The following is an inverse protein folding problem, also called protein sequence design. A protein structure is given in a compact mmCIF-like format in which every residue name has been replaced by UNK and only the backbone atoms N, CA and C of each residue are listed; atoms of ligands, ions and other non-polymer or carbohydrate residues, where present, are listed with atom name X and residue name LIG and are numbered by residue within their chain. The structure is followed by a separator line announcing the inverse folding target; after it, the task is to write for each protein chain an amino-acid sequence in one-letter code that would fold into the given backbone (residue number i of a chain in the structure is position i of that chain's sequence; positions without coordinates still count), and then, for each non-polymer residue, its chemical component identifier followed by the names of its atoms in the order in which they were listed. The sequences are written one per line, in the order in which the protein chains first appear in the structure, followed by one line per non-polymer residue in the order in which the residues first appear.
data_IF_888336106253
#
_entry.id   IF_888336106253
#
_cell.length_a   1.000
_cell.length_b   1.000
_cell.length_c   1.000
_cell.angle_alpha   90.00
_cell.angle_beta   90.00
_cell.angle_gamma   90.00
#
_symmetry.space_group_name_H-M   'P 1'
#
loop_
_entity.id
_entity.type
_entity.pdbx_description
1 polymer ?
#
# COMPACT_ATOMS: atom_id res chain seq x y z
N UNK A 1 34.37 32.06 -48.15
CA UNK A 1 35.42 31.40 -48.27
C UNK A 1 34.82 29.72 -48.62
N UNK A 2 35.20 28.79 -49.48
CA UNK A 2 34.26 27.65 -49.79
C UNK A 2 34.38 26.35 -48.67
N UNK A 3 33.46 25.64 -49.13
CA UNK A 3 33.46 24.26 -48.62
C UNK A 3 33.75 23.36 -47.34
N UNK A 4 33.46 22.05 -47.61
CA UNK A 4 32.73 21.09 -48.68
C UNK A 4 31.86 20.43 -48.34
N UNK A 5 30.82 20.29 -48.86
CA UNK A 5 29.61 19.01 -48.39
C UNK A 5 30.19 17.01 -48.33
N UNK A 6 30.22 16.46 -48.35
CA UNK A 6 30.51 15.05 -48.25
C UNK A 6 29.51 14.23 -47.89
N UNK A 7 28.74 13.83 -48.66
CA UNK A 7 27.99 12.23 -49.21
C UNK A 7 28.81 11.12 -48.81
N UNK A 8 27.80 10.04 -48.28
CA UNK A 8 28.49 9.03 -47.68
C UNK A 8 27.02 8.20 -48.67
N UNK A 9 27.07 7.54 -49.28
CA UNK A 9 26.36 5.79 -50.12
C UNK A 9 26.71 5.04 -49.16
N UNK A 10 25.58 4.34 -49.45
CA UNK A 10 25.05 3.22 -48.74
C UNK A 10 25.78 1.25 -49.82
N UNK A 11 26.96 0.95 -48.82
CA UNK A 11 27.23 -0.41 -49.82
C UNK A 11 26.14 -1.33 -49.34
N UNK A 12 26.44 -2.44 -50.94
CA UNK A 12 25.50 -2.98 -51.19
C UNK A 12 25.89 -4.54 -50.30
N UNK A 13 25.16 -5.46 -49.90
CA UNK A 13 25.05 -6.74 -49.15
C UNK A 13 24.95 -7.83 -50.50
N UNK A 14 25.98 -8.81 -50.61
CA UNK A 14 25.78 -10.08 -51.27
C UNK A 14 24.82 -11.24 -50.41
N UNK A 15 23.82 -11.41 -51.47
CA UNK A 15 22.94 -12.89 -51.07
C UNK A 15 23.81 -13.87 -51.30
N UNK A 16 23.72 -14.75 -50.50
CA UNK A 16 24.78 -16.28 -50.84
C UNK A 16 23.79 -17.33 -50.45
N UNK A 17 22.95 -18.42 -51.32
CA UNK A 17 22.00 -19.00 -51.60
C UNK A 17 22.02 -20.43 -50.68
N UNK A 18 20.96 -20.80 -50.81
CA UNK A 18 20.18 -22.07 -49.77
C UNK A 18 21.35 -23.37 -50.46
N UNK A 19 21.26 -23.88 -50.06
CA UNK A 19 21.64 -25.29 -49.90
C UNK A 19 21.19 -26.07 -49.44
N UNK A 20 20.70 -27.08 -49.54
CA UNK A 20 19.63 -28.16 -48.75
C UNK A 20 20.50 -29.24 -49.08
N UNK A 21 21.26 -29.49 -47.29
CA UNK A 21 21.66 -30.93 -47.32
C UNK A 21 20.81 -31.98 -46.83
N UNK A 22 20.48 -32.91 -47.29
CA UNK A 22 20.08 -33.98 -46.93
C UNK A 22 20.73 -34.87 -45.91
N UNK A 23 20.64 -35.14 -45.04
CA UNK A 23 21.27 -35.60 -43.82
C UNK A 23 20.10 -37.34 -43.40
N UNK A 24 20.39 -38.51 -43.77
CA UNK A 24 20.19 -39.79 -43.37
C UNK A 24 19.78 -40.07 -42.00
N UNK A 25 18.44 -40.33 -41.69
CA UNK A 25 17.44 -41.37 -40.80
C UNK A 25 18.51 -42.17 -40.42
N UNK A 26 19.04 -41.91 -39.09
CA UNK A 26 19.59 -43.33 -38.03
C UNK A 26 18.62 -43.19 -36.94
N UNK A 27 17.63 -44.91 -36.55
CA UNK A 27 17.12 -45.13 -35.98
C UNK A 27 17.82 -44.82 -34.53
N UNK A 28 16.79 -44.09 -33.55
CA UNK A 28 16.77 -44.05 -32.09
C UNK A 28 16.04 -45.09 -31.48
N UNK A 29 16.94 -46.22 -30.71
CA UNK A 29 16.23 -47.44 -30.15
C UNK A 29 15.63 -46.11 -28.55
N UNK A 30 14.38 -46.44 -27.84
CA UNK A 30 14.52 -45.73 -26.77
C UNK A 30 14.31 -46.54 -25.73
N UNK A 31 15.11 -46.37 -24.70
CA UNK A 31 15.38 -47.23 -23.30
C UNK A 31 14.26 -46.84 -22.34
N UNK A 32 13.82 -48.34 -21.87
CA UNK A 32 12.85 -47.96 -21.36
C UNK A 32 13.19 -47.54 -19.51
N UNK A 33 12.30 -46.08 -19.38
CA UNK A 33 12.45 -45.83 -17.95
C UNK A 33 11.34 -45.87 -17.50
N UNK A 34 11.45 -46.78 -16.25
CA UNK A 34 10.36 -46.80 -15.51
C UNK A 34 9.25 -45.26 -15.09
N UNK A 35 8.34 -45.31 -15.39
CA UNK A 35 7.68 -44.87 -14.80
C UNK A 35 7.34 -44.31 -12.71
N UNK A 36 8.28 -43.68 -12.46
CA UNK A 36 7.51 -43.59 -10.94
C UNK A 36 6.55 -42.16 -10.92
N UNK A 37 5.15 -42.47 -10.31
CA UNK A 37 3.93 -42.03 -10.59
C UNK A 37 4.25 -41.09 -9.66
N UNK A 38 4.34 -39.34 -10.47
CA UNK A 38 3.97 -37.94 -9.92
C UNK A 38 2.14 -37.70 -10.28
N UNK A 39 1.99 -37.70 -9.33
CA UNK A 39 0.63 -37.68 -8.93
C UNK A 39 0.20 -36.25 -9.55
N UNK A 40 -0.24 -35.91 -10.57
CA UNK A 40 -0.93 -34.61 -11.36
C UNK A 40 -2.33 -34.62 -10.63
N UNK A 41 -2.35 -33.38 -10.21
CA UNK A 41 -3.63 -32.35 -9.42
C UNK A 41 -4.36 -32.83 -10.53
N UNK A 42 -6.04 -33.21 -10.46
CA UNK A 42 -6.85 -33.17 -11.73
C UNK A 42 -6.88 -31.34 -11.86
N UNK A 43 -6.61 -31.34 -13.56
CA UNK A 43 -6.88 -30.41 -14.53
C UNK A 43 -7.81 -29.44 -13.76
N UNK A 44 -8.71 -29.67 -12.96
CA UNK A 44 -10.29 -29.04 -12.19
C UNK A 44 -9.77 -28.55 -11.07
N UNK A 45 -8.49 -29.03 -10.46
CA UNK A 45 -8.17 -28.20 -9.18
C UNK A 45 -6.81 -27.08 -9.30
N UNK A 46 -6.16 -27.19 -10.75
CA UNK A 46 -4.99 -26.50 -10.81
C UNK A 46 -6.24 -25.58 -11.73
N UNK A 47 -7.24 -25.32 -12.23
CA UNK A 47 -8.06 -24.41 -12.50
C UNK A 47 -9.42 -23.54 -11.58
N UNK A 48 -9.34 -24.24 -10.76
CA UNK A 48 -10.03 -23.92 -9.15
C UNK A 48 -8.86 -22.60 -8.49
N UNK A 49 -7.46 -23.17 -8.43
CA UNK A 49 -6.60 -22.77 -7.92
C UNK A 49 -6.21 -21.27 -8.60
N UNK A 50 -6.49 -21.27 -10.16
CA UNK A 50 -5.85 -20.09 -10.94
C UNK A 50 -7.33 -19.23 -11.13
N UNK A 51 -8.74 -19.73 -10.97
CA UNK A 51 -9.74 -18.98 -10.78
C UNK A 51 -9.97 -18.28 -9.61
N UNK A 52 -9.45 -19.02 -8.39
CA UNK A 52 -9.29 -18.26 -7.10
C UNK A 52 -8.44 -17.14 -7.01
N UNK A 53 -7.51 -16.54 -7.53
CA UNK A 53 -6.22 -15.99 -7.69
C UNK A 53 -6.85 -14.92 -8.69
N UNK A 54 -7.38 -15.53 -10.16
CA UNK A 54 -7.92 -14.48 -11.11
C UNK A 54 -8.72 -13.56 -10.33
N UNK A 55 -9.86 -14.02 -9.36
CA UNK A 55 -10.69 -13.40 -8.34
C UNK A 55 -10.13 -12.78 -7.19
N UNK A 56 -9.38 -12.96 -6.70
CA UNK A 56 -8.44 -12.02 -5.55
C UNK A 56 -7.66 -10.93 -6.22
N UNK A 57 -7.70 -10.93 -7.89
CA UNK A 57 -6.65 -10.00 -8.61
C UNK A 57 -7.82 -9.24 -9.16
N UNK A 58 -9.07 -9.24 -8.91
CA UNK A 58 -10.60 -8.28 -10.11
C UNK A 58 -10.44 -7.63 -8.99
N UNK A 59 -9.50 -6.11 -9.99
CA UNK A 59 -9.99 -4.67 -9.34
C UNK A 59 -10.52 -4.19 -8.52
N UNK A 60 -10.72 -4.26 -7.37
CA UNK A 60 -11.45 -4.02 -6.44
C UNK A 60 -11.56 -2.36 -6.92
N UNK A 61 -13.21 -2.03 -6.85
CA UNK A 61 -13.20 -0.39 -7.59
C UNK A 61 -12.29 0.09 -6.63
N UNK A 62 -11.58 1.47 -6.56
CA UNK A 62 -10.94 2.44 -5.53
C UNK A 62 -11.90 3.06 -4.76
N UNK A 63 -11.70 2.44 -3.60
CA UNK A 63 -13.12 2.36 -2.34
C UNK A 63 -12.70 4.36 -2.93
N UNK A 64 -13.80 4.95 -2.52
CA UNK A 64 -14.18 6.21 -2.64
C UNK A 64 -13.69 7.35 -1.84
N UNK A 65 -12.44 8.28 -1.92
CA UNK A 65 -12.17 8.80 -1.12
C UNK A 65 -13.17 9.20 0.21
N UNK A 66 -12.73 8.76 1.44
CA UNK A 66 -12.88 9.22 2.51
C UNK A 66 -14.06 7.93 3.13
N UNK A 67 -14.41 6.85 1.99
CA UNK A 67 -14.86 5.61 2.41
C UNK A 67 -15.31 5.45 4.07
N UNK A 68 -14.27 5.61 4.58
CA UNK A 68 -13.89 5.21 6.10
C UNK A 68 -15.21 6.06 7.56
N UNK A 69 -15.20 7.25 5.89
CA UNK A 69 -16.49 8.09 7.45
C UNK A 69 -17.81 7.00 6.97
N UNK A 70 -18.16 6.38 6.09
CA UNK A 70 -19.43 5.31 5.75
C UNK A 70 -19.25 4.06 6.44
N UNK A 71 -18.32 3.35 6.32
CA UNK A 71 -17.84 2.23 6.64
C UNK A 71 -16.63 1.92 7.37
N UNK A 72 -16.47 0.80 8.51
CA UNK A 72 -15.57 0.05 9.30
C UNK A 72 -15.35 -0.60 9.08
N UNK A 73 -14.31 -1.36 9.10
CA UNK A 73 -13.85 -2.67 8.67
C UNK A 73 -13.05 -3.71 9.94
N UNK A 74 -13.05 -2.83 10.62
CA UNK A 74 -12.43 -3.55 11.84
C UNK A 74 -12.77 -3.31 13.55
N UNK A 75 -12.85 -3.75 14.40
CA UNK A 75 -13.14 -3.88 15.78
C UNK A 75 -12.95 -2.47 16.72
N UNK A 76 -11.37 -1.94 15.98
CA UNK A 76 -10.60 -0.37 16.43
C UNK A 76 -11.75 0.81 15.72
N UNK A 77 -11.73 0.44 14.21
CA UNK A 77 -12.72 1.79 13.72
C UNK A 77 -14.23 1.73 13.90
N UNK A 78 -15.00 0.70 14.51
CA UNK A 78 -16.57 0.95 14.42
C UNK A 78 -16.78 1.78 14.97
N UNK A 79 -16.60 1.56 16.76
CA UNK A 79 -16.54 2.56 17.79
C UNK A 79 -16.72 4.23 17.31
N UNK A 80 -15.23 4.21 16.74
CA UNK A 80 -14.96 5.49 16.25
C UNK A 80 -15.83 6.11 15.28
N UNK A 81 -16.14 5.13 14.34
CA UNK A 81 -16.90 5.70 13.15
C UNK A 81 -18.46 6.44 13.80
N UNK A 82 -19.58 5.78 15.16
CA UNK A 82 -20.24 5.80 15.57
C UNK A 82 -20.03 6.66 16.62
N UNK A 83 -18.81 7.41 17.34
CA UNK A 83 -18.67 8.46 18.35
C UNK A 83 -18.74 9.64 16.93
N UNK A 84 -18.08 9.53 15.96
CA UNK A 84 -17.46 10.34 14.62
C UNK A 84 -19.01 11.40 13.98
N UNK A 85 -20.17 10.01 13.72
CA UNK A 85 -21.38 10.34 13.70
C UNK A 85 -22.42 11.05 14.72
N UNK A 86 -21.88 10.53 15.89
CA UNK A 86 -22.60 11.42 17.09
C UNK A 86 -22.18 12.64 17.60
N UNK A 87 -20.99 12.64 17.54
CA UNK A 87 -20.01 14.37 17.38
C UNK A 87 -20.89 15.43 16.67
N UNK A 88 -20.92 14.65 15.23
CA UNK A 88 -21.14 15.26 13.87
C UNK A 88 -22.93 16.29 14.40
N UNK A 89 -23.55 14.86 14.64
CA UNK A 89 -24.98 15.23 14.72
C UNK A 89 -24.71 16.49 15.64
N UNK A 90 -24.30 15.90 16.81
CA UNK A 90 -24.16 17.07 18.20
C UNK A 90 -23.98 18.74 17.42
N UNK A 91 -22.77 19.03 17.27
CA UNK A 91 -21.89 19.92 16.42
C UNK A 91 -23.24 20.31 15.20
N UNK A 92 -23.78 19.70 14.17
CA UNK A 92 -24.79 20.49 13.43
C UNK A 92 -25.83 20.90 14.31
N UNK A 93 -26.42 19.89 15.00
CA UNK A 93 -27.48 20.68 15.89
C UNK A 93 -26.92 22.26 16.68
N UNK A 94 -26.31 22.15 17.19
CA UNK A 94 -25.61 23.54 17.46
C UNK A 94 -25.73 24.60 16.80
N UNK A 95 -25.15 24.42 15.86
CA UNK A 95 -24.95 25.38 14.68
C UNK A 95 -26.09 25.80 13.83
N UNK A 96 -27.29 24.24 13.59
CA UNK A 96 -28.28 24.75 13.37
C UNK A 96 -29.31 25.72 14.58
N UNK A 97 -29.22 25.43 15.92
CA UNK A 97 -30.31 25.86 16.70
C UNK A 97 -29.18 27.94 16.76
N UNK A 98 -27.96 27.63 16.44
CA UNK A 98 -27.25 29.17 16.53
C UNK A 98 -27.74 29.79 15.43
N UNK A 99 -27.93 29.08 14.40
CA UNK A 99 -28.36 29.95 12.97
C UNK A 99 -30.12 30.32 12.83
N UNK A 100 -30.71 29.13 13.66
CA UNK A 100 -32.21 29.86 13.82
C UNK A 100 -32.46 30.78 14.61
N UNK A 101 -31.85 31.07 15.66
CA UNK A 101 -31.57 31.62 16.70
C UNK A 101 -31.30 33.71 16.07
N UNK A 102 -30.19 33.26 15.33
CA UNK A 102 -29.67 34.56 14.61
C UNK A 102 -30.84 35.01 13.47
N UNK A 103 -31.33 33.91 12.55
CA UNK A 103 -32.40 34.02 11.68
C UNK A 103 -33.52 35.01 12.48
N UNK A 104 -34.43 34.26 13.38
CA UNK A 104 -34.91 34.74 14.02
C UNK A 104 -34.55 35.86 14.53
N UNK A 105 -33.39 36.62 15.37
CA UNK A 105 -33.26 37.90 15.85
C UNK A 105 -32.78 39.09 14.49
N UNK A 106 -32.45 38.58 13.34
CA UNK A 106 -32.38 39.47 12.58
C UNK A 106 -33.71 39.77 11.60
N UNK A 107 -34.58 38.90 11.34
CA UNK A 107 -35.99 38.25 10.70
C UNK A 107 -36.93 39.35 11.36
N UNK A 108 -37.06 39.01 12.53
CA UNK A 108 -38.01 39.38 13.51
C UNK A 108 -38.07 41.27 13.41
N UNK A 109 -39.23 41.34 13.15
CA UNK A 109 -39.92 42.93 12.99
C UNK A 109 -39.69 43.66 14.68
N UNK A 110 -38.80 44.94 14.90
CA UNK A 110 -38.36 45.67 15.72
C UNK A 110 -39.74 45.80 16.28
N UNK A 111 -40.31 44.71 17.56
CA UNK A 111 -41.72 45.46 18.20
C UNK A 111 -40.65 46.28 19.48
N UNK A 112 -41.07 47.91 19.45
CA UNK A 112 -40.80 48.45 20.41
C UNK A 112 -39.76 48.23 21.74
N UNK A 113 -38.75 48.82 21.64
CA UNK A 113 -37.88 48.44 23.10
C UNK A 113 -38.21 48.70 24.60
N UNK A 114 -39.94 49.18 24.27
CA UNK A 114 -40.63 48.79 25.85
C UNK A 114 -40.49 47.95 26.71
N UNK A 115 -40.01 47.63 27.90
CA UNK A 115 -39.95 46.36 29.18
C UNK A 115 -38.53 45.12 28.76
N UNK A 116 -37.61 45.52 27.97
CA UNK A 116 -36.78 44.75 28.19
C UNK A 116 -35.82 44.87 30.03
N UNK A 117 -36.26 43.82 30.54
CA UNK A 117 -35.36 43.84 31.89
C UNK A 117 -34.24 43.13 32.09
N UNK A 118 -33.14 43.13 32.26
CA UNK A 118 -32.18 42.11 32.18
C UNK A 118 -31.89 40.87 33.13
N UNK A 119 -33.10 41.25 34.01
CA UNK A 119 -33.38 39.78 34.99
C UNK A 119 -34.23 38.65 34.12
N UNK A 120 -34.76 38.69 32.83
CA UNK A 120 -35.44 37.76 31.98
C UNK A 120 -34.27 37.18 31.21
N UNK A 121 -33.21 37.27 31.17
CA UNK A 121 -32.22 36.90 30.02
C UNK A 121 -30.84 35.96 30.67
N UNK A 122 -30.67 36.39 31.93
CA UNK A 122 -30.10 35.51 32.64
C UNK A 122 -30.64 33.89 33.13
N UNK A 123 -32.32 33.80 33.43
CA UNK A 123 -32.55 32.65 33.28
C UNK A 123 -32.73 32.08 32.05
N UNK A 124 -32.41 32.02 30.61
CA UNK A 124 -31.95 31.35 29.73
C UNK A 124 -30.03 31.51 29.33
N UNK A 125 -29.69 32.24 29.75
CA UNK A 125 -28.15 31.96 30.09
C UNK A 125 -28.01 30.90 30.79
N UNK A 126 -28.18 30.71 32.46
CA UNK A 126 -27.83 29.52 32.96
C UNK A 126 -28.64 28.16 32.32
N UNK A 127 -29.99 28.22 31.85
CA UNK A 127 -30.37 27.32 30.79
C UNK A 127 -29.83 26.56 30.21
N UNK A 128 -28.88 27.44 28.71
CA UNK A 128 -27.95 27.55 28.13
C UNK A 128 -26.99 26.83 28.57
N UNK A 129 -25.91 26.94 29.39
CA UNK A 129 -24.72 26.88 29.77
C UNK A 129 -25.07 25.21 30.75
N UNK A 130 -26.27 24.92 31.27
CA UNK A 130 -26.52 23.73 31.80
C UNK A 130 -26.61 22.67 30.92
N UNK A 131 -27.45 22.77 29.79
CA UNK A 131 -27.32 21.87 28.91
C UNK A 131 -26.20 21.67 28.20
N UNK A 132 -25.40 22.86 27.76
CA UNK A 132 -24.00 22.63 26.91
C UNK A 132 -23.10 22.21 28.10
N UNK A 133 -22.98 22.45 29.12
CA UNK A 133 -21.94 21.62 30.25
C UNK A 133 -22.50 20.09 30.84
N UNK A 134 -23.74 19.84 30.26
CA UNK A 134 -24.22 18.42 30.57
C UNK A 134 -23.84 17.79 29.01
N UNK A 135 -24.18 17.99 27.70
CA UNK A 135 -23.90 17.77 26.91
C UNK A 135 -22.73 17.74 26.43
N UNK A 136 -21.65 18.58 26.87
CA UNK A 136 -20.25 18.06 26.71
C UNK A 136 -19.74 17.14 27.86
N UNK A 137 -20.24 17.20 28.75
CA UNK A 137 -19.57 16.10 30.05
C UNK A 137 -20.34 14.80 29.13
N UNK A 138 -21.11 14.48 28.70
CA UNK A 138 -21.39 13.40 28.25
C UNK A 138 -20.67 13.18 27.28
N UNK A 139 -20.46 13.95 26.10
CA UNK A 139 -19.21 13.69 24.81
C UNK A 139 -18.09 13.14 25.64
N UNK A 140 -17.63 13.66 26.47
CA UNK A 140 -16.78 13.62 26.86
C UNK A 140 -16.06 12.27 27.87
N UNK A 141 -17.39 11.92 28.12
CA UNK A 141 -17.61 10.75 29.01
C UNK A 141 -17.34 9.39 28.41
N UNK A 142 -18.20 9.73 26.64
CA UNK A 142 -18.41 8.65 25.60
C UNK A 142 -16.89 8.83 25.04
N UNK A 143 -16.38 9.64 25.03
CA UNK A 143 -15.16 9.75 24.19
C UNK A 143 -14.03 9.17 25.12
N UNK A 144 -13.70 8.99 26.09
CA UNK A 144 -13.02 8.19 26.96
C UNK A 144 -13.28 6.96 27.15
N UNK A 145 -14.57 6.68 27.30
CA UNK A 145 -15.31 5.01 26.81
C UNK A 145 -14.80 4.27 25.66
N UNK A 146 -14.93 5.18 24.67
CA UNK A 146 -14.49 4.46 23.25
C UNK A 146 -12.89 4.53 22.89
N UNK A 147 -12.19 5.14 23.84
CA UNK A 147 -10.71 5.11 24.28
C UNK A 147 -10.30 4.04 24.41
N UNK A 148 -10.97 3.69 25.57
CA UNK A 148 -10.66 2.69 26.27
C UNK A 148 -11.15 1.47 25.72
N UNK A 149 -12.15 1.30 25.47
CA UNK A 149 -12.07 0.25 24.20
C UNK A 149 -11.44 -0.34 23.26
N UNK A 150 -10.70 0.86 22.23
CA UNK A 150 -9.85 0.59 21.37
C UNK A 150 -8.39 0.79 21.60
N UNK A 151 -7.63 0.80 23.29
CA UNK A 151 -6.66 1.22 23.00
C UNK A 151 -5.81 -0.30 22.84
N UNK A 152 -6.52 -1.78 23.39
CA UNK A 152 -5.95 -2.75 23.77
C UNK A 152 -7.32 -3.96 22.74
N UNK A 153 -6.11 -4.76 22.03
CA UNK A 153 -7.35 -5.56 21.35
C UNK A 153 -7.41 -6.94 22.70
N UNK A 154 -8.78 -7.37 22.27
CA UNK A 154 -9.26 -8.64 23.32
C UNK A 154 -8.37 -9.81 23.35
N UNK A 155 -7.71 -9.89 22.24
CA UNK A 155 -6.27 -11.70 22.22
C UNK A 155 -5.39 -11.03 21.70
N UNK A 156 -4.22 -11.36 22.21
CA UNK A 156 -2.92 -11.39 21.53
C UNK A 156 -2.84 -11.82 20.51
N UNK A 157 -1.94 -10.36 19.62
CA UNK A 157 -1.46 -10.72 18.18
C UNK A 157 -1.21 -11.81 17.46
N UNK A 158 -1.74 -12.56 16.21
CA UNK A 158 -1.30 -13.29 15.94
C UNK A 158 -0.34 -13.44 14.56
N UNK A 159 -0.24 -11.97 14.57
CA UNK A 159 1.03 -11.76 14.06
C UNK A 159 1.59 -10.11 14.24
N UNK A 160 2.79 -9.93 14.58
CA UNK A 160 3.55 -8.86 14.89
C UNK A 160 4.37 -8.04 13.64
N UNK A 161 4.11 -7.08 12.97
CA UNK A 161 5.00 -6.69 12.38
C UNK A 161 5.63 -5.55 12.48
N UNK A 162 6.99 -5.32 11.72
CA UNK A 162 7.74 -4.28 12.06
C UNK A 162 7.64 -3.04 11.12
N UNK A 163 6.66 -2.04 11.05
CA UNK A 163 6.46 -1.09 10.01
C UNK A 163 7.85 0.34 10.27
N UNK A 164 8.75 0.11 9.35
CA UNK A 164 9.86 1.26 9.44
C UNK A 164 9.52 2.42 8.32
N UNK A 165 8.74 3.59 8.36
CA UNK A 165 9.13 4.47 7.67
C UNK A 165 10.23 5.15 6.93
N UNK A 166 10.10 5.38 6.20
CA UNK A 166 11.69 6.27 5.10
C UNK A 166 10.78 7.48 4.75
N UNK A 167 11.75 8.31 3.91
CA UNK A 167 11.36 9.23 2.68
C UNK A 167 11.44 8.86 1.76
N UNK A 168 10.36 8.39 0.91
CA UNK A 168 8.53 8.73 1.17
C UNK A 168 7.94 7.41 1.02
N UNK A 169 8.13 6.01 1.58
CA UNK A 169 7.71 4.31 1.63
C UNK A 169 8.02 3.86 2.93
N UNK A 170 7.30 2.62 3.31
CA UNK A 170 6.61 2.01 4.29
C UNK A 170 7.55 0.34 4.10
N UNK A 171 8.99 0.49 4.78
CA UNK A 171 9.22 -0.86 4.93
C UNK A 171 8.24 -1.49 5.99
N UNK A 172 7.86 -3.15 5.83
CA UNK A 172 7.48 -3.65 6.52
C UNK A 172 8.28 -5.40 6.74
N UNK A 173 8.48 -5.25 7.97
CA UNK A 173 9.26 -6.73 8.27
C UNK A 173 8.18 -7.43 9.22
N UNK A 174 8.64 -8.81 8.58
CA UNK A 174 7.66 -10.04 9.52
C UNK A 174 8.77 -11.40 10.14
N UNK A 175 8.38 -11.62 10.98
CA UNK A 175 8.81 -12.54 11.78
C UNK A 175 10.69 -12.16 11.81
N UNK A 176 10.37 -10.53 12.28
CA UNK A 176 11.82 -10.32 12.61
C UNK A 176 12.59 -9.40 11.84
N UNK A 177 12.15 -9.50 10.10
CA UNK A 177 12.95 -9.40 8.93
C UNK A 177 14.25 -10.51 8.76
N UNK A 178 14.67 -10.17 7.61
CA UNK A 178 15.80 -11.26 7.36
C UNK A 178 16.67 -11.28 8.54
N UNK A 179 17.61 -12.34 8.43
CA UNK A 179 17.30 -13.37 7.70
C UNK A 179 16.36 -14.29 8.53
N UNK A 180 15.63 -13.92 9.62
CA UNK A 180 14.29 -14.68 10.31
C UNK A 180 13.31 -14.92 9.88
N UNK A 181 13.22 -13.84 9.00
CA UNK A 181 11.91 -13.42 8.56
C UNK A 181 12.05 -12.86 6.81
N UNK A 182 11.54 -12.07 6.68
CA UNK A 182 11.06 -11.16 5.41
C UNK A 182 10.65 -9.57 5.42
N UNK A 183 11.07 -9.32 4.25
CA UNK A 183 10.84 -7.54 4.09
C UNK A 183 10.19 -7.53 3.34
N UNK A 184 9.11 -6.68 2.92
CA UNK A 184 7.80 -6.12 1.94
C UNK A 184 8.29 -4.92 1.74
N UNK A 185 7.76 -4.01 0.92
CA UNK A 185 7.03 -2.31 1.21
C UNK A 185 5.99 -1.82 0.50
N UNK A 186 5.11 -0.77 1.15
CA UNK A 186 4.10 -0.57 0.82
C UNK A 186 3.22 -1.16 0.88
N UNK A 187 2.75 -2.52 0.99
CA UNK A 187 1.85 -3.72 1.35
C UNK A 187 2.12 -4.11 2.20
N UNK A 188 1.12 -4.45 3.24
CA UNK A 188 1.05 -5.24 4.03
C UNK A 188 -0.34 -6.29 3.76
N UNK A 189 0.15 -7.63 4.43
CA UNK A 189 -0.87 -8.66 4.24
C UNK A 189 -1.11 -8.92 5.96
N UNK A 190 -2.25 -9.05 6.02
CA UNK A 190 -3.01 -9.51 7.57
C UNK A 190 -3.99 -10.89 7.42
N UNK A 191 -4.14 -11.43 8.50
CA UNK A 191 -5.31 -12.62 8.29
C UNK A 191 -6.09 -11.80 8.86
N UNK A 192 -7.40 -11.99 8.56
CA UNK A 192 -8.55 -11.74 8.38
C UNK A 192 -9.45 -12.13 9.76
N UNK A 193 -9.98 -11.60 10.81
CA UNK A 193 -10.84 -11.86 12.16
C UNK A 193 -9.10 -11.97 13.50
N UNK A 194 -8.14 -11.64 12.98
CA UNK A 194 -6.97 -11.62 13.67
C UNK A 194 -6.20 -10.41 14.19
N UNK A 195 -5.90 -10.09 15.45
CA UNK A 195 -5.26 -9.12 16.33
C UNK A 195 -4.12 -9.14 15.42
N UNK A 196 -3.37 -8.03 15.07
CA UNK A 196 -2.10 -7.67 14.44
C UNK A 196 -1.45 -6.57 15.40
N UNK A 197 -0.27 -7.10 15.06
CA UNK A 197 0.34 -6.34 16.02
C UNK A 197 1.19 -5.09 14.99
N UNK A 198 1.48 -3.87 14.69
CA UNK A 198 2.51 -2.86 14.24
C UNK A 198 2.89 -2.38 15.13
N UNK A 199 4.61 -2.47 14.97
CA UNK A 199 5.18 -2.05 15.85
C UNK A 199 6.14 -0.89 14.91
N UNK A 200 5.65 0.22 14.85
CA UNK A 200 6.39 1.45 14.23
C UNK A 200 7.47 2.05 14.62
N UNK A 201 8.51 2.39 13.55
CA UNK A 201 9.84 2.71 13.66
C UNK A 201 9.97 3.85 12.59
N UNK A 202 10.75 5.11 12.72
CA UNK A 202 10.85 5.66 11.95
C UNK A 202 12.74 5.83 11.79
N UNK A 203 13.26 6.33 10.56
CA UNK A 203 14.48 5.51 9.89
C UNK A 203 14.77 7.38 9.79
N UNK A 204 13.95 8.36 9.62
CA UNK A 204 14.57 10.14 9.37
C UNK A 204 13.53 10.73 10.19
N UNK A 205 12.71 11.29 9.35
CA UNK A 205 11.33 12.31 10.24
C UNK A 205 9.92 11.68 11.02
N UNK A 206 9.25 12.55 11.63
CA UNK A 206 8.34 11.94 12.34
C UNK A 206 6.97 11.31 10.77
N UNK A 207 6.31 10.39 11.42
CA UNK A 207 5.57 9.81 10.37
C UNK A 207 4.42 9.54 11.01
N UNK A 208 3.13 9.15 10.61
CA UNK A 208 1.98 8.85 11.22
C UNK A 208 1.57 8.02 10.35
N UNK A 209 1.33 6.60 10.79
CA UNK A 209 0.80 5.46 10.20
C UNK A 209 -0.84 5.26 9.96
N UNK A 210 -1.76 4.97 9.09
CA UNK A 210 -2.90 5.49 9.50
C UNK A 210 -3.49 4.33 7.77
N UNK A 211 -4.52 3.43 8.37
CA UNK A 211 -5.36 2.69 7.87
C UNK A 211 -7.01 2.94 8.54
N UNK A 212 -7.83 3.75 8.14
CA UNK A 212 -8.96 4.45 8.79
C UNK A 212 -9.69 3.62 8.88
N UNK A 213 -9.98 2.52 7.48
CA UNK A 213 -10.93 1.70 7.73
C UNK A 213 -10.76 0.41 8.96
N UNK A 214 -9.41 0.35 9.33
CA UNK A 214 -9.48 -0.53 10.43
C UNK A 214 -9.31 -0.22 11.64
N UNK A 215 -7.83 0.71 11.56
CA UNK A 215 -7.35 1.39 13.23
C UNK A 215 -7.40 2.99 13.26
N UNK A 216 -6.69 3.99 14.33
CA UNK A 216 -6.78 5.09 14.40
C UNK A 216 -5.00 4.94 13.62
N UNK A 217 -4.77 6.52 13.69
CA UNK A 217 -3.47 6.86 13.19
C UNK A 217 -2.24 6.62 14.66
N UNK A 218 -1.15 6.38 13.97
CA UNK A 218 -0.40 6.26 15.32
C UNK A 218 1.21 6.65 14.77
N UNK A 219 1.65 7.45 15.62
CA UNK A 219 3.42 8.15 14.76
C UNK A 219 4.01 7.13 15.05
N UNK A 220 4.65 7.26 13.57
CA UNK A 220 6.75 6.41 13.90
C UNK A 220 7.43 7.66 14.00
N UNK A 221 8.24 7.63 15.36
CA UNK A 221 8.87 8.47 16.09
C UNK A 221 10.53 7.84 15.80
N UNK A 222 11.48 8.74 14.94
CA UNK A 222 12.94 8.52 15.33
C UNK A 222 13.04 8.38 16.74
N UNK A 223 14.07 7.12 16.71
CA UNK A 223 14.52 6.79 17.98
C UNK A 223 13.70 6.02 19.25
N UNK A 224 11.99 5.84 18.78
CA UNK A 224 11.19 5.31 19.77
C UNK A 224 10.22 4.48 19.01
N UNK A 225 10.02 3.09 19.64
CA UNK A 225 9.22 2.14 19.27
C UNK A 225 7.80 2.47 19.48
N UNK A 226 6.74 3.22 18.65
CA UNK A 226 5.59 2.80 19.36
C UNK A 226 5.09 2.01 18.65
N UNK A 227 3.07 1.24 19.37
CA UNK A 227 2.83 0.33 19.16
C UNK A 227 1.34 0.85 18.88
N UNK A 228 1.00 -0.23 17.77
CA UNK A 228 -0.79 0.14 16.94
C UNK A 228 -1.26 -1.38 17.19
N UNK A 229 -2.30 -1.42 17.44
CA UNK A 229 -3.12 -2.67 17.18
C UNK A 229 -4.02 -2.66 15.61
N UNK A 230 -4.50 -3.79 15.02
CA UNK A 230 -5.49 -3.80 14.07
C UNK A 230 -6.03 -4.91 13.72
N UNK A 231 -6.96 -5.01 13.16
CA UNK A 231 -7.62 -6.43 12.85
C UNK A 231 -8.71 -5.60 11.46
N UNK A 232 -8.75 -7.13 10.74
CA UNK A 232 -9.78 -6.84 9.49
C UNK A 232 -10.62 -7.44 9.54
N UNK A 233 -12.20 -7.84 9.92
CA UNK A 233 -13.04 -8.55 9.95
C UNK A 233 -13.45 -9.07 8.88
N UNK A 234 -13.50 -8.54 7.96
CA UNK A 234 -14.01 -9.04 6.41
C UNK A 234 -12.28 -9.06 5.48
N UNK A 235 -12.51 -9.73 4.12
CA UNK A 235 -11.39 -10.16 3.06
C UNK A 235 -11.10 -8.97 2.41
N UNK A 236 -10.51 -7.93 1.84
CA UNK A 236 -10.55 -7.16 0.78
C UNK A 236 -8.76 -6.51 1.38
N UNK A 237 -9.07 -5.28 0.67
CA UNK A 237 -7.80 -4.38 0.24
C UNK A 237 -8.40 -3.27 0.80
N UNK A 238 -7.66 -2.43 1.88
CA UNK A 238 -7.82 -1.63 2.94
C UNK A 238 -6.31 -0.39 2.28
N UNK A 239 -6.93 0.84 2.34
CA UNK A 239 -6.22 1.83 1.70
C UNK A 239 -5.54 2.68 3.07
N UNK A 240 -3.97 2.69 3.21
CA UNK A 240 -2.96 3.60 4.19
C UNK A 240 -2.49 4.58 3.50
N UNK A 241 -2.43 5.69 4.69
CA UNK A 241 -1.71 7.27 4.14
C UNK A 241 -0.68 7.62 5.40
N UNK A 242 0.34 8.35 5.03
CA UNK A 242 1.12 8.66 5.96
C UNK A 242 0.29 10.41 6.93
N UNK A 243 -0.26 10.24 7.68
CA UNK A 243 -1.25 11.78 8.04
C UNK A 243 0.08 13.12 9.04
N UNK A 244 1.22 12.38 9.22
CA UNK A 244 1.92 13.40 9.85
C UNK A 244 2.80 13.98 8.42
N UNK A 245 2.93 15.01 8.61
CA UNK A 245 3.73 15.94 7.08
C UNK A 245 5.26 15.91 6.97
N UNK A 246 5.83 15.17 6.42
CA UNK A 246 7.27 14.44 6.68
C UNK A 246 8.03 15.14 5.45
N UNK A 247 7.33 16.32 4.13
CA UNK A 247 8.30 16.52 3.16
C UNK A 247 7.60 16.56 2.33
N UNK A 248 8.07 16.79 0.85
CA UNK A 248 8.01 16.98 -0.54
C UNK A 248 6.95 16.09 -0.94
N UNK A 249 6.99 14.40 -0.73
CA UNK A 249 5.93 13.40 -1.35
C UNK A 249 5.25 13.07 -0.06
N UNK A 250 4.95 13.62 1.26
CA UNK A 250 3.69 13.25 2.22
C UNK A 250 2.35 12.86 1.68
N UNK A 251 1.84 13.45 0.28
CA UNK A 251 1.14 13.09 -0.31
C UNK A 251 1.03 11.74 -0.90
N UNK A 252 2.15 11.84 -1.02
CA UNK A 252 2.32 10.38 -2.29
C UNK A 252 3.36 9.67 -1.18
N UNK A 253 2.83 9.10 -0.38
CA UNK A 253 3.78 8.24 1.09
C UNK A 253 2.00 7.23 1.55
N UNK A 254 1.68 6.49 0.47
CA UNK A 254 0.97 5.72 1.49
C UNK A 254 1.09 4.16 1.16
N UNK A 255 0.14 3.29 1.77
CA UNK A 255 0.49 1.66 1.92
C UNK A 255 -1.15 1.02 1.24
N UNK A 256 -0.93 -0.25 1.12
CA UNK A 256 -2.17 -1.06 1.01
C UNK A 256 -2.23 -2.38 2.14
N UNK A 257 -3.08 -2.51 3.28
CA UNK A 257 -3.43 -3.58 3.90
C UNK A 257 -4.03 -4.51 3.13
N UNK A 258 -3.43 -5.82 2.70
CA UNK A 258 -4.43 -7.28 2.16
C UNK A 258 -4.67 -7.67 3.54
N UNK A 259 -6.15 -7.80 3.38
CA UNK A 259 -6.50 -8.74 4.29
C UNK A 259 -7.26 -9.89 3.73
N UNK A 260 -6.59 -11.45 4.49
CA UNK A 260 -6.61 -12.65 3.48
C UNK A 260 -7.48 -13.68 4.59
N UNK A 261 -8.21 -14.47 3.81
CA UNK A 261 -8.46 -15.34 4.90
C UNK A 261 -7.41 -16.46 5.42
N UNK A 262 -7.12 -16.65 6.50
CA UNK A 262 -6.08 -17.64 7.06
C UNK A 262 -5.91 -18.07 6.78
N UNK A 263 -6.28 -18.75 5.71
CA UNK A 263 -5.06 -19.88 4.85
C UNK A 263 -5.02 -19.44 3.95
N UNK A 264 -5.00 -18.51 2.64
CA UNK A 264 -5.13 -17.62 2.09
C UNK A 264 -3.33 -16.99 2.90
N UNK A 265 -3.59 -16.02 3.91
CA UNK A 265 -2.31 -15.72 4.51
C UNK A 265 -1.30 -16.35 4.81
N UNK A 266 -1.23 -17.77 5.06
CA UNK A 266 -0.45 -18.92 5.46
C UNK A 266 0.39 -18.84 4.12
N UNK A 267 -0.42 -18.89 3.09
CA UNK A 267 0.45 -19.73 1.63
C UNK A 267 1.21 -18.23 1.21
N UNK A 268 0.77 -16.97 1.23
CA UNK A 268 1.09 -15.98 0.89
C UNK A 268 2.26 -15.39 2.00
N UNK A 269 2.62 -16.11 2.92
CA UNK A 269 3.52 -15.84 4.07
C UNK A 269 4.54 -16.82 3.68
N UNK A 270 4.19 -18.18 3.51
CA UNK A 270 4.97 -19.11 3.17
C UNK A 270 5.49 -18.68 1.44
N UNK A 271 5.11 -18.21 0.76
CA UNK A 271 5.92 -17.59 -0.34
C UNK A 271 6.57 -16.57 -0.72
N UNK A 272 6.07 -15.81 0.36
CA UNK A 272 7.24 -14.26 0.27
C UNK A 272 8.27 -15.17 1.61
N UNK A 273 8.74 -15.58 1.97
CA UNK A 273 9.89 -16.40 2.82
C UNK A 273 10.83 -17.29 1.48
N UNK A 274 10.20 -17.44 0.35
CA UNK A 274 10.87 -17.68 -0.72
C UNK A 274 11.77 -16.59 -1.36
N UNK A 275 12.75 -16.99 -1.95
CA UNK A 275 13.74 -16.02 -2.53
C UNK A 275 13.63 -16.19 -4.42
N UNK A 276 13.53 -14.69 -4.55
CA UNK A 276 13.01 -14.91 -6.54
C UNK A 276 13.54 -15.83 -6.95
N UNK A 277 12.66 -16.62 -8.00
CA UNK A 277 13.24 -17.54 -9.18
C UNK A 277 14.22 -17.61 -10.32
N UNK A 278 14.80 -18.11 -10.77
CA UNK A 278 15.66 -18.35 -11.56
C UNK A 278 15.01 -17.63 -12.86
N UNK A 279 15.53 -16.62 -13.79
CA UNK A 279 14.75 -16.48 -14.70
C UNK A 279 15.33 -16.94 -15.95
N UNK A 280 14.59 -17.66 -16.45
CA UNK A 280 14.29 -18.84 -17.77
C UNK A 280 14.47 -18.18 -19.29
N UNK A 281 14.08 -16.74 -19.56
CA UNK A 281 13.65 -16.03 -20.59
C UNK A 281 15.01 -15.39 -20.61
N UNK A 282 15.89 -15.26 -22.37
CA UNK A 282 17.26 -14.87 -22.68
C UNK A 282 17.20 -12.96 -21.88
N UNK A 283 15.85 -12.59 -22.88
CA UNK A 283 15.60 -10.98 -22.27
C UNK A 283 15.30 -10.67 -20.73
N UNK A 284 15.26 -11.79 -19.82
CA UNK A 284 15.04 -11.97 -18.57
C UNK A 284 16.55 -11.91 -17.73
N UNK A 285 17.32 -12.90 -18.13
CA UNK A 285 19.02 -13.65 -18.41
C UNK A 285 19.93 -11.89 -18.10
N UNK A 286 18.98 -11.16 -19.52
CA UNK A 286 19.91 -9.60 -19.69
C UNK A 286 19.36 -8.89 -18.55
N UNK A 287 18.01 -9.04 -18.36
CA UNK A 287 17.54 -7.98 -17.85
C UNK A 287 18.30 -8.05 -15.75
N UNK A 288 18.26 -9.40 -15.63
CA UNK A 288 18.92 -9.69 -14.24
C UNK A 288 20.19 -8.89 -14.16
N UNK A 289 20.84 -8.92 -15.14
CA UNK A 289 22.72 -7.95 -15.22
C UNK A 289 22.53 -6.58 -15.13
N UNK A 290 21.52 -5.83 -16.00
CA UNK A 290 21.34 -4.72 -15.70
C UNK A 290 20.67 -4.88 -14.34
N UNK A 291 19.78 -5.37 -13.61
CA UNK A 291 19.50 -5.22 -12.08
C UNK A 291 20.31 -5.03 -11.47
N UNK A 292 21.89 -6.11 -11.48
CA UNK A 292 22.31 -6.42 -10.64
C UNK A 292 23.67 -4.86 -11.14
N UNK A 293 23.69 -4.29 -11.82
CA UNK A 293 24.74 -3.18 -12.50
C UNK A 293 24.14 -1.84 -11.97
N UNK A 294 22.79 -1.92 -11.86
CA UNK A 294 22.06 -0.27 -11.89
C UNK A 294 21.10 -0.53 -10.34
N UNK A 295 20.90 -1.52 -9.79
CA UNK A 295 19.78 -1.27 -8.83
C UNK A 295 20.50 -1.76 -7.89
N UNK A 296 20.88 -3.39 -7.31
CA UNK A 296 21.47 -3.92 -6.47
C UNK A 296 22.22 -3.34 -5.47
N UNK A 297 22.81 -2.18 -5.51
CA UNK A 297 23.56 -1.35 -4.50
C UNK A 297 22.52 -0.80 -3.31
N UNK A 298 20.78 -0.58 -4.30
CA UNK A 298 20.13 0.32 -3.24
C UNK A 298 18.88 -1.17 -3.07
N UNK A 299 18.55 -2.04 -3.34
CA UNK A 299 17.15 -2.77 -3.50
C UNK A 299 17.88 -4.57 -3.11
N UNK A 300 17.05 -4.98 -2.47
CA UNK A 300 17.56 -6.18 -2.42
C UNK A 300 16.70 -7.08 -3.08
N UNK A 301 17.10 -8.39 -4.23
CA UNK A 301 16.49 -9.54 -4.72
C UNK A 301 16.97 -10.79 -3.44
N UNK A 302 16.15 -10.89 -2.58
CA UNK A 302 16.72 -12.38 -2.06
C UNK A 302 16.79 -13.67 -2.68
N UNK A 303 17.60 -14.73 -2.64
CA UNK A 303 18.26 -15.70 -3.84
C UNK A 303 18.94 -15.16 -4.46
N UNK A 304 19.40 -14.03 -5.11
CA UNK A 304 20.70 -13.67 -5.67
C UNK A 304 21.72 -12.93 -5.15
N UNK A 305 22.74 -12.56 -5.62
CA UNK A 305 23.66 -11.28 -5.05
C UNK A 305 22.72 -10.14 -4.39
N UNK A 306 21.68 -9.47 -4.92
CA UNK A 306 21.39 -8.20 -4.98
C UNK A 306 20.62 -7.86 -3.19
N UNK A 307 21.70 -7.22 -2.43
CA UNK A 307 21.65 -7.19 -0.81
C UNK A 307 21.83 -6.12 -0.54
N UNK A 308 21.15 -4.61 -1.34
CA UNK A 308 21.08 -3.49 -1.10
C UNK A 308 19.82 -3.07 -0.23
N UNK A 309 20.26 -2.28 0.73
CA UNK A 309 18.96 -2.24 2.38
C UNK A 309 18.45 -0.87 2.07
N UNK A 310 18.76 -0.05 1.24
CA UNK A 310 18.58 1.38 1.35
C UNK A 310 17.20 2.07 0.84
N UNK A 311 16.67 0.57 0.02
CA UNK A 311 15.69 0.72 -0.78
C UNK A 311 14.43 -0.09 -0.80
N UNK A 312 13.30 0.01 -0.93
CA UNK A 312 12.14 -1.18 -0.51
C UNK A 312 12.79 -2.60 -1.46
N UNK A 313 12.31 -3.58 -0.85
CA UNK A 313 12.94 -5.33 -1.10
C UNK A 313 12.26 -5.32 -2.59
N UNK A 314 12.97 -5.91 -3.43
CA UNK A 314 12.23 -6.42 -4.89
C UNK A 314 11.78 -7.49 -5.22
N UNK A 315 12.19 -8.40 -3.80
CA UNK A 315 12.42 -10.15 -4.54
C UNK A 315 11.09 -10.25 -5.23
N UNK A 316 9.48 -10.00 -4.20
CA UNK A 316 8.33 -10.04 -5.09
C UNK A 316 7.61 -9.08 -5.23
N UNK A 317 8.17 -7.92 -6.54
CA UNK A 317 7.86 -6.82 -6.61
C UNK A 317 6.48 -7.05 -8.14
N UNK A 318 7.07 -8.16 -8.80
CA UNK A 318 5.92 -8.35 -10.06
C UNK A 318 4.24 -9.05 -9.49
N UNK A 319 4.46 -9.23 -7.85
CA UNK A 319 3.25 -9.64 -7.33
C UNK A 319 2.29 -8.50 -6.63
N UNK A 320 2.73 -7.56 -6.69
CA UNK A 320 2.33 -5.96 -5.88
C UNK A 320 1.40 -5.36 -6.41
N UNK A 321 0.30 -4.79 -6.27
CA UNK A 321 -0.73 -4.37 -7.24
C UNK A 321 -0.06 -2.70 -7.59
N UNK A 322 0.70 -2.14 -6.38
CA UNK A 322 0.91 -0.27 -6.36
C UNK A 322 2.35 -0.37 -6.56
N UNK A 323 3.29 0.87 -6.95
CA UNK A 323 4.33 1.26 -7.50
C UNK A 323 5.02 2.51 -6.26
N UNK A 324 6.19 3.07 -6.45
CA UNK A 324 6.14 4.27 -5.49
C UNK A 324 5.62 4.35 -4.51
N UNK A 325 4.85 3.67 -3.24
CA UNK A 325 4.10 3.65 -2.19
C UNK A 325 2.70 4.41 -3.08
N UNK A 326 1.99 3.22 -3.60
CA UNK A 326 0.81 4.07 -3.69
C UNK A 326 0.80 4.86 -5.17
N UNK A 327 1.26 5.71 -5.50
CA UNK A 327 1.31 6.62 -6.28
C UNK A 327 1.16 5.93 -7.81
N UNK A 328 1.45 4.66 -8.29
CA UNK A 328 1.42 4.30 -9.65
C UNK A 328 0.74 2.68 -9.15
N UNK A 329 -0.02 2.57 -10.25
CA UNK A 329 -0.36 0.83 -10.73
C UNK A 329 0.37 -0.13 -10.75
N UNK A 330 0.87 -0.90 -10.77
CA UNK A 330 2.04 -1.89 -11.33
C UNK A 330 1.53 -2.70 -12.48
N UNK A 331 1.99 -1.38 -13.48
CA UNK A 331 1.90 -2.34 -14.60
C UNK A 331 3.31 -2.18 -15.38
N UNK A 332 3.31 -2.60 -16.89
CA UNK A 332 5.12 -2.53 -17.53
C UNK A 332 5.28 -1.30 -17.60
N UNK A 333 3.88 -0.85 -18.10
CA UNK A 333 4.07 0.91 -18.73
C UNK A 333 4.70 1.32 -17.38
N UNK A 334 4.05 1.96 -16.67
CA UNK A 334 3.96 2.41 -15.19
C UNK A 334 5.60 2.28 -14.61
N UNK A 335 6.04 0.92 -14.36
CA UNK A 335 7.22 0.21 -14.27
C UNK A 335 8.22 1.27 -14.57
N UNK A 336 8.29 1.16 -16.03
CA UNK A 336 8.94 1.68 -16.73
C UNK A 336 9.02 2.98 -16.46
N UNK A 337 8.20 3.72 -16.73
CA UNK A 337 8.13 5.16 -16.20
C UNK A 337 8.69 5.61 -14.66
N UNK A 338 8.60 4.90 -14.24
CA UNK A 338 8.87 4.75 -12.56
C UNK A 338 10.76 4.48 -12.24
N UNK A 339 10.69 4.33 -13.45
CA UNK A 339 12.79 3.72 -13.24
C UNK A 339 13.37 4.77 -14.17
N UNK A 340 12.36 5.28 -15.48
CA UNK A 340 13.11 6.18 -16.48
C UNK A 340 12.93 7.64 -15.73
N UNK A 341 11.80 7.82 -14.82
CA UNK A 341 11.29 9.56 -14.59
C UNK A 341 11.07 9.17 -13.05
N UNK A 342 11.65 8.66 -12.36
CA UNK A 342 11.21 8.91 -10.74
C UNK A 342 11.26 10.39 -10.07
N UNK A 343 11.94 11.21 -10.39
CA UNK A 343 12.01 12.80 -10.40
C UNK A 343 10.88 13.36 -10.90
N UNK A 344 10.30 13.11 -11.66
CA UNK A 344 8.86 13.63 -12.29
C UNK A 344 7.80 13.05 -11.65
N UNK A 345 7.65 11.50 -11.29
CA UNK A 345 6.89 10.86 -10.70
C UNK A 345 6.49 11.37 -9.19
N UNK A 346 7.35 11.23 -8.44
CA UNK A 346 8.09 11.92 -6.97
C UNK A 346 9.08 12.93 -7.04
N UNK A 347 9.02 13.91 -6.92
CA UNK A 347 10.15 14.87 -7.16
C UNK A 347 10.75 14.77 -5.21
N UNK A 348 12.45 15.14 -5.59
CA UNK A 348 13.02 15.16 -4.33
C UNK A 348 13.32 13.40 -3.60
N UNK A 349 11.98 12.16 -4.48
CA UNK A 349 12.49 10.76 -4.04
C UNK A 349 14.11 10.37 -4.20
N UNK A 350 14.85 9.86 -2.88
CA UNK A 350 15.40 9.03 -2.91
C UNK A 350 16.33 8.25 -4.16
N UNK A 351 15.02 7.86 -4.84
CA UNK A 351 15.29 6.80 -6.05
C UNK A 351 15.58 8.35 -7.17
N UNK A 352 17.42 8.02 -8.28
CA UNK A 352 17.65 8.43 -9.06
C UNK A 352 16.43 8.21 -10.34
N UNK A 353 16.32 9.03 -11.63
CA UNK A 353 15.77 8.49 -12.81
C UNK A 353 16.95 7.60 -13.34
N UNK A 354 16.88 6.79 -13.58
CA UNK A 354 17.84 5.67 -14.38
C UNK A 354 17.50 5.27 -15.73
N UNK A 355 17.93 6.34 -16.49
CA UNK A 355 17.77 6.18 -18.04
C UNK A 355 18.73 5.16 -18.63
N UNK A 356 17.69 4.15 -18.79
CA UNK A 356 18.12 2.87 -19.89
C UNK A 356 17.55 3.24 -21.42
N UNK A 357 18.80 2.61 -22.08
CA UNK A 357 17.93 2.45 -23.59
C UNK A 357 17.07 1.73 -23.94
N UNK A 358 15.86 1.63 -24.94
CA UNK A 358 14.49 0.92 -25.03
C UNK A 358 14.61 -0.50 -24.69
N UNK A 359 16.52 -1.33 -25.75
CA UNK A 359 16.17 -2.46 -25.34
C UNK A 359 16.67 -3.09 -23.51
N UNK A 360 17.22 -1.94 -23.24
CA UNK A 360 17.97 -2.30 -21.33
C UNK A 360 16.43 -2.20 -20.83
N UNK A 361 15.53 -1.04 -21.29
CA UNK A 361 14.31 -0.78 -20.20
C UNK A 361 13.06 -2.23 -20.73
N UNK A 362 13.23 -2.78 -21.95
CA UNK A 362 12.25 -3.94 -22.07
C UNK A 362 13.06 -5.05 -21.38
N UNK A 363 14.29 -5.43 -21.26
CA UNK A 363 14.86 -6.73 -20.67
C UNK A 363 14.73 -6.30 -19.10
N UNK A 364 14.62 -5.22 -18.59
CA UNK A 364 14.77 -5.21 -17.12
C UNK A 364 13.16 -4.91 -16.75
N UNK A 365 12.23 -4.85 -17.67
CA UNK A 365 11.35 -5.55 -17.19
C UNK A 365 10.69 -6.30 -17.13
N UNK A 366 10.81 -7.43 -18.31
CA UNK A 366 11.01 -8.94 -18.50
C UNK A 366 11.45 -9.34 -17.01
N UNK A 367 12.68 -9.11 -16.52
CA UNK A 367 13.23 -9.52 -15.35
C UNK A 367 12.34 -8.96 -13.91
N UNK A 368 11.89 -7.92 -13.99
CA UNK A 368 10.91 -7.59 -12.50
C UNK A 368 9.67 -8.48 -12.57
N UNK A 369 9.55 -8.52 -13.77
CA UNK A 369 8.25 -9.42 -13.87
C UNK A 369 7.92 -10.86 -13.52
N UNK A 370 9.39 -11.24 -13.46
CA UNK A 370 9.77 -12.73 -13.10
C UNK A 370 9.72 -12.51 -11.05
N UNK A 371 9.96 -11.74 -10.63
CA UNK A 371 10.19 -11.64 -9.29
C UNK A 371 8.48 -11.88 -8.09
N UNK A 372 7.68 -12.61 -8.41
CA UNK A 372 6.54 -12.83 -7.66
C UNK A 372 6.54 -13.56 -6.69
#
# INVERSE_FOLDING_TARGET
MNGANMSVKPAQRPERGFAKTRRRTAAYRPAATRAAGAATPPLAAALHAAAAHAQAHAAQPAALPLAYVFDSAGPAARPVLILGWALLALCTSVCVVIAVLLALALFRRRAGTAGLTERGGLGFVYAGTAISTALLLAALVYMLWVLAAVAKPPRPPAVTIAVTAYDWWWKADYGGGPPDGFTTANELHVPVGEPVLIELRSADVIHAFWAPQLASKTQAIPGQINRQWMQADRPGVYRGQCTQFCGAQHAQMGFEIVAEPPDAYRRWYASQRRGAEAPRTADALRGQRIFADRCAGCHAVRGTGAAGTQAPDLTHVGARRLLAAGALANTPDELRRWIADAQQVKPQSLMPSIRLDPAQQRDLSAYLATLR
#
